data_IF_425005059731
#
_entry.id   IF_425005059731
#
_cell.length_a   1.000
_cell.length_b   1.000
_cell.length_c   1.000
_cell.angle_alpha   90.00
_cell.angle_beta   90.00
_cell.angle_gamma   90.00
#
_symmetry.space_group_name_H-M   'P 1'
#
loop_
_entity.id
_entity.type
_entity.pdbx_description
1 polymer ?
#
# COMPACT_ATOMS: atom_id res chain seq x y z
N UNK A 1 -19.30 16.30 17.39
CA UNK A 1 -18.89 15.32 17.11
C UNK A 1 -19.19 14.19 15.70
N UNK A 2 -18.07 15.00 14.92
CA UNK A 2 -18.10 13.97 13.88
C UNK A 2 -18.20 12.50 13.77
N UNK A 3 -19.50 11.90 13.39
CA UNK A 3 -19.35 10.18 13.84
C UNK A 3 -18.39 9.19 12.63
N UNK A 4 -17.87 9.75 11.36
CA UNK A 4 -16.75 9.69 11.19
C UNK A 4 -15.74 9.49 10.94
N UNK A 5 -14.37 8.55 11.29
CA UNK A 5 -12.78 8.70 11.22
C UNK A 5 -12.43 8.51 9.32
N UNK A 6 -11.99 9.35 8.76
CA UNK A 6 -11.41 9.37 7.43
C UNK A 6 -9.86 8.89 7.43
N UNK A 7 -9.77 7.57 7.41
CA UNK A 7 -8.11 7.11 6.91
C UNK A 7 -7.76 7.59 5.53
N UNK A 8 -6.88 8.30 5.45
CA UNK A 8 -6.05 8.85 4.46
C UNK A 8 -4.67 8.07 3.82
N UNK A 9 -5.08 7.19 3.08
CA UNK A 9 -4.13 5.99 2.84
C UNK A 9 -3.46 7.07 1.16
N UNK A 10 -1.86 6.79 2.40
CA UNK A 10 -0.96 7.29 1.46
C UNK A 10 -0.23 6.06 0.53
N UNK A 11 -0.54 6.21 -0.89
CA UNK A 11 -0.01 5.46 -2.00
C UNK A 11 1.31 5.23 -1.97
N UNK A 12 1.86 4.44 -2.15
CA UNK A 12 3.16 4.48 -2.32
C UNK A 12 3.36 3.50 -3.20
N UNK A 13 3.31 4.11 -4.40
CA UNK A 13 4.21 2.65 -5.72
C UNK A 13 5.26 2.79 -5.02
N UNK A 14 5.46 2.13 -4.19
CA UNK A 14 7.59 1.79 -4.90
C UNK A 14 8.24 1.08 -5.74
N UNK A 15 7.58 1.87 -7.07
CA UNK A 15 8.33 1.55 -8.37
C UNK A 15 9.33 3.03 -8.77
N UNK A 16 9.64 3.88 -7.67
CA UNK A 16 10.58 4.65 -8.15
C UNK A 16 11.79 3.96 -8.08
N UNK A 17 12.30 3.41 -9.45
CA UNK A 17 13.02 3.56 -10.42
C UNK A 17 13.84 1.50 -9.85
N UNK A 18 12.80 0.57 -10.62
CA UNK A 18 13.72 0.19 -11.45
C UNK A 18 12.34 -0.71 -12.31
N UNK A 19 12.41 -0.54 -13.77
CA UNK A 19 12.21 -1.69 -14.61
C UNK A 19 10.69 -1.85 -14.53
N UNK A 20 9.94 -1.50 -15.84
CA UNK A 20 8.66 -1.61 -16.48
C UNK A 20 7.44 -2.41 -15.99
N UNK A 21 7.74 -3.31 -14.97
CA UNK A 21 6.68 -4.90 -15.10
C UNK A 21 5.77 -4.53 -13.98
N UNK A 22 5.26 -3.63 -13.35
CA UNK A 22 4.31 -3.62 -12.80
C UNK A 22 3.87 -1.78 -12.32
N UNK A 23 2.36 -1.84 -13.10
CA UNK A 23 1.81 -0.81 -11.87
C UNK A 23 0.54 -0.68 -11.34
N UNK A 24 0.25 -0.11 -9.94
CA UNK A 24 -0.55 -0.11 -9.24
C UNK A 24 -1.69 1.51 -9.10
N UNK A 25 -2.47 1.02 -9.52
CA UNK A 25 -4.19 1.98 -9.49
C UNK A 25 -5.10 1.31 -8.16
N UNK A 26 -5.29 2.95 -7.63
CA UNK A 26 -6.13 2.76 -7.06
C UNK A 26 -7.28 3.28 -7.07
N UNK A 27 -8.75 3.29 -7.11
CA UNK A 27 -9.35 4.01 -7.37
C UNK A 27 -9.50 5.44 -6.53
N UNK A 28 -9.60 5.41 -5.24
CA UNK A 28 -9.53 6.40 -4.30
C UNK A 28 -8.07 6.21 -3.34
N UNK A 29 -8.17 7.59 -2.77
CA UNK A 29 -6.93 7.12 -1.68
C UNK A 29 -7.61 7.72 -0.23
N UNK A 30 -8.64 8.10 0.15
CA UNK A 30 -9.49 8.59 1.56
C UNK A 30 -10.59 7.19 1.78
N UNK A 31 -10.28 6.35 2.31
CA UNK A 31 -11.21 5.29 3.00
C UNK A 31 -12.12 5.73 4.32
N UNK A 32 -13.80 5.76 4.22
CA UNK A 32 -14.38 5.63 5.85
C UNK A 32 -14.44 4.85 6.29
N UNK A 33 -13.70 5.17 7.84
CA UNK A 33 -14.18 4.36 8.99
C UNK A 33 -15.42 4.52 9.27
N UNK A 34 -16.79 3.58 9.50
CA UNK A 34 -17.77 3.34 9.97
C UNK A 34 -18.21 3.18 11.33
N UNK A 35 -16.90 2.52 11.97
CA UNK A 35 -16.95 2.39 13.23
C UNK A 35 -17.54 0.75 13.38
N UNK A 36 -17.89 -0.35 12.71
CA UNK A 36 -19.03 -0.99 12.55
C UNK A 36 -18.01 -1.93 11.23
N UNK A 37 -17.88 -1.01 10.16
CA UNK A 37 -17.01 -0.93 9.48
C UNK A 37 -16.04 -0.70 8.67
N UNK A 38 -15.30 -0.64 8.04
CA UNK A 38 -14.14 0.00 6.78
C UNK A 38 -14.38 -0.30 5.36
N UNK A 39 -14.60 0.49 4.70
CA UNK A 39 -14.49 0.58 3.17
C UNK A 39 -13.78 -0.13 2.95
N UNK A 40 -13.85 -1.18 1.62
CA UNK A 40 -12.85 -2.38 1.05
C UNK A 40 -11.70 -1.09 0.09
N UNK A 41 -10.32 -1.55 0.22
CA UNK A 41 -9.52 -1.13 -0.58
C UNK A 41 -9.34 -1.94 -2.09
N UNK A 42 -9.81 -1.12 -2.88
CA UNK A 42 -10.32 -2.04 -4.07
C UNK A 42 -8.83 -1.26 -4.74
N UNK A 43 -8.41 -2.14 -5.62
CA UNK A 43 -7.32 -1.92 -6.59
C UNK A 43 -7.03 -2.77 -7.55
N UNK A 44 -6.63 -2.25 -9.24
CA UNK A 44 -5.83 -3.19 -10.08
C UNK A 44 -3.98 -2.82 -10.33
N UNK A 45 -3.40 -3.48 -10.24
CA UNK A 45 -2.25 -3.73 -10.87
C UNK A 45 -2.21 -4.67 -12.09
N UNK A 46 -1.11 -3.71 -13.16
CA UNK A 46 -1.03 -3.82 -14.30
C UNK A 46 0.25 -5.05 -14.02
N UNK A 47 0.66 -6.30 -14.79
CA UNK A 47 1.69 -7.06 -14.43
C UNK A 47 1.97 -7.54 -16.26
N UNK A 48 3.45 -7.01 -16.37
CA UNK A 48 3.70 -7.42 -17.76
C UNK A 48 4.84 -8.99 -17.56
N UNK A 49 4.21 -10.04 -17.54
CA UNK A 49 4.97 -11.32 -17.37
C UNK A 49 6.11 -11.20 -18.46
N UNK A 50 6.65 -10.48 -19.05
CA UNK A 50 7.86 -11.02 -19.89
C UNK A 50 9.24 -10.72 -19.12
N UNK A 51 8.93 -10.15 -18.02
CA UNK A 51 10.37 -9.79 -17.12
C UNK A 51 10.26 -10.11 -15.46
N UNK A 52 9.43 -10.81 -15.14
CA UNK A 52 9.09 -11.71 -14.54
C UNK A 52 9.89 -12.84 -13.59
N UNK A 53 10.61 -13.83 -14.81
CA UNK A 53 11.00 -14.74 -14.97
C UNK A 53 10.82 -15.39 -13.96
N UNK A 54 9.72 -16.16 -13.76
CA UNK A 54 9.14 -17.09 -12.65
C UNK A 54 8.96 -16.75 -11.33
N UNK A 55 8.98 -15.26 -11.30
CA UNK A 55 9.13 -14.10 -9.80
C UNK A 55 7.19 -14.28 -10.25
N UNK A 56 6.37 -13.77 -8.39
CA UNK A 56 5.24 -13.56 -8.33
C UNK A 56 5.15 -12.22 -8.08
N UNK A 57 3.95 -11.64 -8.06
CA UNK A 57 3.56 -10.15 -8.19
C UNK A 57 2.78 -10.57 -6.86
N UNK A 58 2.68 -9.51 -5.79
CA UNK A 58 2.52 -9.41 -4.14
C UNK A 58 2.07 -8.09 -4.41
N UNK A 59 0.66 -7.22 -3.56
CA UNK A 59 0.07 -6.24 -3.31
C UNK A 59 0.35 -6.34 -1.81
N UNK A 60 0.73 -5.50 -1.36
CA UNK A 60 0.20 -5.51 0.70
C UNK A 60 -0.08 -3.73 0.44
N UNK A 61 -0.89 -4.33 2.09
CA UNK A 61 -1.74 -3.15 2.95
C UNK A 61 -0.66 -3.23 4.56
N UNK A 62 0.10 -2.02 4.69
CA UNK A 62 0.23 -1.77 5.73
C UNK A 62 -0.35 -0.80 6.70
N UNK A 63 -0.23 -1.10 7.83
CA UNK A 63 -0.70 0.44 8.97
C UNK A 63 0.46 0.27 9.75
N UNK A 64 1.01 1.60 9.50
CA UNK A 64 2.37 1.78 10.06
C UNK A 64 2.59 2.82 11.18
N UNK A 65 3.24 2.96 12.27
CA UNK A 65 3.61 4.08 13.26
C UNK A 65 4.91 4.50 12.47
N UNK A 66 5.43 5.91 12.21
CA UNK A 66 5.96 6.49 11.85
C UNK A 66 6.91 7.84 12.88
N UNK A 67 7.80 7.44 13.16
CA UNK A 67 8.71 8.35 14.37
C UNK A 67 9.89 9.45 13.15
N UNK A 68 10.16 10.63 12.70
CA UNK A 68 10.87 10.83 12.44
C UNK A 68 10.72 11.87 11.16
N UNK A 69 11.71 12.40 10.80
CA UNK A 69 11.70 13.30 10.03
C UNK A 69 11.77 12.52 8.70
N UNK A 70 11.71 12.42 7.37
CA UNK A 70 11.83 11.62 5.99
C UNK A 70 12.87 12.10 5.88
N UNK A 71 13.59 13.60 6.53
CA UNK A 71 15.34 14.10 5.55
C UNK A 71 16.17 12.84 5.55
N UNK A 72 16.64 12.56 4.61
CA UNK A 72 17.57 11.32 4.28
C UNK A 72 18.87 11.86 5.16
N UNK A 73 19.19 13.68 5.42
CA UNK A 73 20.23 14.35 5.51
C UNK A 73 20.68 14.44 6.88
N UNK A 74 19.40 13.68 7.85
CA UNK A 74 19.49 13.96 9.30
C UNK A 74 20.15 12.74 9.89
N UNK A 75 20.99 12.96 10.88
CA UNK A 75 21.27 11.48 11.36
C UNK A 75 20.74 11.70 12.63
N UNK A 76 19.50 10.68 12.46
CA UNK A 76 18.39 10.88 13.17
C UNK A 76 17.75 9.46 13.21
N UNK A 77 17.81 9.13 14.26
CA UNK A 77 16.59 7.92 14.64
C UNK A 77 15.35 8.20 13.46
N UNK A 78 14.99 7.17 11.83
CA UNK A 78 13.80 7.25 11.60
C UNK A 78 13.08 5.88 11.67
N UNK A 79 12.26 5.90 12.96
CA UNK A 79 11.27 4.51 13.38
C UNK A 79 10.24 4.41 12.55
N UNK A 80 9.82 3.14 11.89
CA UNK A 80 8.75 2.88 11.12
C UNK A 80 8.49 1.45 11.98
N UNK A 81 7.26 1.49 12.49
CA UNK A 81 7.03 0.45 13.03
C UNK A 81 5.81 -0.33 12.70
N UNK A 82 5.80 -1.12 11.49
CA UNK A 82 4.47 -2.12 11.60
C UNK A 82 3.47 -2.66 12.74
N UNK A 83 2.20 -2.31 12.28
CA UNK A 83 0.88 -2.16 13.43
C UNK A 83 0.47 -3.46 12.61
N UNK A 84 -0.01 -3.15 11.57
CA UNK A 84 -0.26 -4.21 10.68
C UNK A 84 0.03 -4.58 9.21
N UNK A 85 -0.16 -5.67 8.84
CA UNK A 85 0.45 -5.79 7.35
C UNK A 85 -0.64 -7.04 6.59
N UNK A 86 -1.19 -6.66 5.70
CA UNK A 86 -1.88 -7.88 5.24
C UNK A 86 -1.25 -7.84 3.36
N UNK A 87 -1.01 -9.04 3.09
CA UNK A 87 -0.44 -9.56 2.02
C UNK A 87 -1.06 -10.42 0.89
N UNK A 88 -1.17 -10.01 -0.47
CA UNK A 88 -2.06 -10.90 -1.08
C UNK A 88 -1.24 -11.11 -2.60
N UNK A 89 -1.44 -12.65 -2.96
CA UNK A 89 -0.48 -12.74 -4.44
C UNK A 89 -1.40 -12.46 -5.76
N UNK A 90 -1.33 -11.42 -6.45
CA UNK A 90 -1.90 -10.90 -7.40
C UNK A 90 -1.42 -11.87 -8.79
N UNK A 91 -0.47 -12.07 -8.82
CA UNK A 91 0.03 -12.70 -10.27
C UNK A 91 1.42 -13.87 -9.46
N UNK A 92 1.74 -15.47 -10.58
CA UNK A 92 0.25 -15.53 -11.02
C UNK A 92 -1.57 -15.91 -10.50
N UNK A 93 -2.51 -15.63 -11.03
CA UNK A 93 -3.49 -15.25 -10.59
C UNK A 93 -3.93 -17.10 -9.48
N UNK A 94 -4.29 -17.09 -8.59
CA UNK A 94 -4.58 -18.44 -7.80
C UNK A 94 -5.46 -18.62 -7.76
N UNK A 95 -6.23 -18.35 -8.99
CA UNK A 95 -7.99 -19.21 -9.02
C UNK A 95 -8.50 -18.75 -8.74
N UNK A 96 -9.08 -17.43 -7.42
CA UNK A 96 -9.74 -17.10 -7.24
C UNK A 96 -10.02 -15.93 -7.94
N UNK A 97 -11.23 -16.66 -9.02
CA UNK A 97 -12.56 -15.30 -9.45
C UNK A 97 -13.55 -14.47 -8.23
N UNK A 98 -12.69 -13.85 -7.89
CA UNK A 98 -13.27 -12.66 -6.48
C UNK A 98 -14.58 -11.97 -7.55
N UNK A 99 -15.49 -11.55 -7.39
CA UNK A 99 -16.36 -11.03 -7.80
C UNK A 99 -15.69 -9.37 -8.25
N UNK A 100 -15.83 -9.16 -9.41
CA UNK A 100 -15.04 -7.70 -9.61
C UNK A 100 -15.68 -6.94 -9.04
N UNK A 101 -15.36 -5.49 -7.94
CA UNK A 101 -16.35 -4.74 -7.55
C UNK A 101 -16.25 -3.48 -9.03
N UNK A 102 -17.45 -2.95 -9.26
CA UNK A 102 -17.53 -1.82 -10.44
C UNK A 102 -16.32 -0.74 -10.42
N UNK A 103 -15.52 -0.51 -9.83
CA UNK A 103 -14.79 0.21 -9.41
C UNK A 103 -13.56 -0.53 -10.20
N UNK A 104 -13.32 -1.97 -9.87
CA UNK A 104 -12.09 -2.41 -10.72
C UNK A 104 -12.51 -2.54 -12.55
N UNK A 105 -13.79 -3.04 -12.33
CA UNK A 105 -14.74 -2.86 -13.89
C UNK A 105 -13.86 -1.27 -14.75
N UNK A 106 -14.41 -0.60 -13.84
CA UNK A 106 -14.14 0.65 -14.55
C UNK A 106 -12.17 1.58 -14.91
N UNK A 107 -11.32 0.64 -14.01
CA UNK A 107 -10.33 0.91 -13.93
C UNK A 107 -9.64 -0.20 -15.07
N UNK A 108 -9.99 -1.77 -14.94
CA UNK A 108 -9.66 -2.45 -16.09
C UNK A 108 -10.41 -2.08 -17.09
N UNK A 109 -10.88 -1.09 -17.74
CA UNK A 109 -12.20 -0.45 -18.87
C UNK A 109 -10.55 0.35 -19.25
N UNK A 110 -10.16 0.99 -18.29
CA UNK A 110 -9.11 2.45 -18.55
C UNK A 110 -7.62 1.69 -18.62
N UNK A 111 -6.96 0.76 -18.11
CA UNK A 111 -5.69 0.56 -18.04
C UNK A 111 -5.30 -0.42 -18.77
N UNK A 112 -6.10 -1.51 -19.26
CA UNK A 112 -5.96 -2.09 -20.31
C UNK A 112 -5.59 -3.67 -20.45
N UNK A 113 -4.73 -4.14 -21.08
CA UNK A 113 -4.85 -6.16 -21.13
C UNK A 113 -3.32 -6.03 -20.26
N UNK A 114 -3.91 -7.27 -19.21
CA UNK A 114 -2.92 -7.53 -18.27
C UNK A 114 -2.98 -7.28 -16.74
N UNK A 115 -4.24 -6.94 -15.97
CA UNK A 115 -4.53 -6.56 -15.18
C UNK A 115 -4.70 -7.73 -14.31
N UNK A 116 -4.42 -7.42 -12.72
CA UNK A 116 -4.94 -8.29 -11.80
C UNK A 116 -5.30 -7.39 -11.06
N UNK A 117 -6.60 -7.66 -10.73
CA UNK A 117 -7.59 -6.68 -9.62
C UNK A 117 -6.77 -7.32 -7.61
N UNK A 118 -7.33 -6.47 -7.15
CA UNK A 118 -7.34 -7.24 -5.85
C UNK A 118 -8.09 -6.42 -4.59
N UNK A 119 -8.17 -6.66 -3.20
CA UNK A 119 -9.23 -5.68 -2.53
C UNK A 119 -8.24 -6.09 -1.11
N UNK A 120 -8.47 -5.49 -0.62
CA UNK A 120 -7.91 -5.69 0.62
C UNK A 120 -9.22 -4.96 1.94
N UNK A 121 -9.77 -5.54 2.95
CA UNK A 121 -10.71 -5.69 4.10
C UNK A 121 -9.97 -5.36 5.19
N UNK A 122 -9.87 -3.53 5.55
CA UNK A 122 -9.04 -3.62 6.88
C UNK A 122 -10.04 -3.93 8.15
N UNK A 123 -9.05 -4.59 9.25
CA UNK A 123 -9.52 -4.81 10.65
C UNK A 123 -10.16 -3.73 11.21
N UNK A 124 -11.79 -3.75 11.72
CA UNK A 124 -11.89 -2.32 12.64
C UNK A 124 -11.35 -1.59 13.71
N UNK A 125 -10.41 -2.21 14.14
CA UNK A 125 -9.52 -2.34 15.41
C UNK A 125 -8.31 -1.62 14.68
N UNK A 126 -7.66 -0.96 13.95
CA UNK A 126 -6.92 -0.29 13.03
C UNK A 126 -7.08 1.20 13.39
N UNK A 127 -6.21 1.75 14.31
CA UNK A 127 -5.86 3.45 14.48
C UNK A 127 -6.37 4.44 13.22
N UNK A 128 -6.58 5.17 13.36
CA UNK A 128 -7.15 6.13 12.16
C UNK A 128 -5.83 6.73 11.77
N UNK A 129 -5.65 7.50 10.38
CA UNK A 129 -4.85 8.10 10.28
C UNK A 129 -4.88 9.20 11.03
N UNK A 130 -3.18 9.79 11.22
CA UNK A 130 -2.87 10.95 12.21
C UNK A 130 -1.61 10.98 12.07
N UNK A 131 -1.41 12.31 12.04
CA UNK A 131 -0.17 12.84 11.95
C UNK A 131 0.15 14.17 12.93
N UNK A 132 1.11 14.11 13.42
CA UNK A 132 1.64 15.14 14.31
C UNK A 132 3.21 15.81 14.06
N UNK A 133 3.22 17.25 13.20
CA UNK A 133 3.85 18.00 12.82
C UNK A 133 4.63 18.67 13.75
N UNK A 134 5.56 18.68 14.34
CA UNK A 134 6.18 19.82 15.22
C UNK A 134 6.30 21.01 14.82
N UNK A 135 6.18 22.09 15.91
CA UNK A 135 6.03 22.68 15.58
C UNK A 135 7.55 23.31 15.15
N UNK A 136 7.59 25.22 14.23
CA UNK A 136 9.17 25.36 13.93
C UNK A 136 9.88 25.40 15.61
N UNK A 137 9.49 25.71 16.62
CA UNK A 137 10.32 25.87 17.63
C UNK A 137 10.50 24.19 18.55
N UNK A 138 9.84 23.13 18.49
CA UNK A 138 9.55 22.16 18.64
C UNK A 138 10.79 21.03 18.85
N UNK A 139 11.68 20.55 19.53
CA UNK A 139 12.09 19.68 19.45
C UNK A 139 12.03 18.37 19.00
N UNK A 140 10.65 18.28 18.97
CA UNK A 140 10.10 16.99 18.05
C UNK A 140 10.05 16.95 16.86
N UNK A 141 10.05 15.40 16.87
CA UNK A 141 9.72 14.62 15.04
C UNK A 141 8.89 14.51 14.66
N UNK A 142 8.42 14.96 13.57
CA UNK A 142 6.88 14.40 13.18
C UNK A 142 7.02 12.89 13.32
N UNK A 143 5.42 12.75 13.81
CA UNK A 143 5.20 11.25 14.20
C UNK A 143 3.54 10.91 13.58
N UNK A 144 3.29 9.98 13.19
CA UNK A 144 2.07 9.19 13.03
C UNK A 144 1.74 7.90 12.65
N UNK A 145 0.51 7.92 12.02
CA UNK A 145 0.03 6.47 12.00
C UNK A 145 -0.64 6.65 10.45
N UNK A 146 -0.06 5.83 9.40
CA UNK A 146 0.16 5.98 7.80
C UNK A 146 -0.20 4.52 7.27
N UNK A 147 -1.28 4.48 6.78
CA UNK A 147 -1.43 3.48 5.51
C UNK A 147 -0.69 3.24 4.28
N UNK A 148 -0.10 2.06 3.93
CA UNK A 148 0.42 2.44 2.92
C UNK A 148 -0.04 0.75 1.89
N UNK A 149 -0.06 1.30 1.19
CA UNK A 149 -0.42 -0.09 -0.26
C UNK A 149 0.78 0.22 -1.21
N UNK A 150 1.27 -1.25 -1.37
CA UNK A 150 2.37 -1.26 -2.40
C UNK A 150 2.29 -2.45 -3.38
N UNK A 151 2.58 -2.62 -4.32
CA UNK A 151 2.75 -3.65 -5.23
C UNK A 151 4.07 -3.68 -5.14
N UNK A 152 4.56 -5.41 -5.05
CA UNK A 152 6.12 -6.20 -5.39
C UNK A 152 6.34 -7.07 -5.90
N UNK A 153 7.99 -7.42 -6.42
CA UNK A 153 7.96 -8.47 -7.12
C UNK A 153 8.81 -9.35 -6.50
N UNK A 154 8.29 -10.58 -6.22
CA UNK A 154 9.06 -11.66 -4.86
C UNK A 154 9.17 -13.16 -5.42
N UNK A 155 9.62 -14.47 -4.33
CA UNK A 155 9.38 -15.61 -4.58
C UNK A 155 8.40 -16.18 -3.94
N UNK A 156 8.32 -15.17 -2.18
CA UNK A 156 7.81 -16.02 -1.46
C UNK A 156 6.67 -14.12 -0.94
N UNK A 157 5.87 -14.44 -0.45
CA UNK A 157 5.14 -12.82 0.16
C UNK A 157 5.98 -12.29 1.21
N UNK A 158 6.65 -12.91 2.25
CA UNK A 158 7.53 -12.17 3.34
C UNK A 158 8.57 -12.05 2.69
N UNK A 159 8.98 -12.04 1.78
CA UNK A 159 10.32 -12.02 1.47
C UNK A 159 10.77 -10.47 1.13
N UNK A 160 9.79 -9.34 1.61
CA UNK A 160 9.79 -8.04 1.20
C UNK A 160 11.51 -7.39 1.63
N UNK A 161 12.32 -8.32 2.01
CA UNK A 161 13.81 -7.40 2.55
C UNK A 161 14.82 -7.57 1.66
N UNK A 162 14.72 -8.99 0.59
CA UNK A 162 15.57 -9.31 -0.28
C UNK A 162 16.39 -7.76 -1.08
N UNK A 163 17.05 -6.77 -0.52
CA UNK A 163 18.12 -6.66 -1.39
C UNK A 163 17.98 -5.60 -2.45
N UNK A 164 17.98 -4.42 -2.13
CA UNK A 164 18.14 -3.65 -3.23
C UNK A 164 19.77 -3.53 -3.53
N UNK A 165 20.17 -4.59 -4.07
CA UNK A 165 21.30 -4.32 -5.12
C UNK A 165 21.67 -3.65 -5.29
N UNK A 166 22.30 -2.25 -5.25
CA UNK A 166 22.41 -1.24 -5.50
C UNK A 166 23.65 -1.24 -6.76
N UNK A 167 23.76 -1.79 -7.61
CA UNK A 167 24.75 -1.68 -8.43
C UNK A 167 24.97 -0.35 -9.26
#
# INVERSE_FOLDING_TARGET
>A
ICPFHVFNITVFVSAFLCFSQIALYLGKIDFVDHVDSVEAVDGVIKVDPSGLNGRKVFVYLACAFCYGSDDLDVIGLSFRRDIWIQRIQVYPPTGANATKTPMQESLMKKVGEQECPFSFQMPINLPCSVSLQPGPNDAGKACGVDFEVKGYIANEADSADDVIDKK
#
